data_IF_308957385115
#
_entry.id   IF_308957385115
#
_cell.length_a   1.000
_cell.length_b   1.000
_cell.length_c   1.000
_cell.angle_alpha   90.00
_cell.angle_beta   90.00
_cell.angle_gamma   90.00
#
_symmetry.space_group_name_H-M   'P 1'
#
loop_
_entity.id
_entity.type
_entity.pdbx_description
1 polymer ?
#
# COMPACT_ATOMS: atom_id res chain seq x y z
N UNK A 1 3.26 20.94 27.45
CA UNK A 1 4.30 19.67 26.80
C UNK A 1 3.50 18.65 26.53
N UNK A 2 3.09 18.42 25.35
CA UNK A 2 3.01 17.17 24.69
C UNK A 2 3.86 16.26 24.98
N UNK A 3 3.20 14.92 25.98
CA UNK A 3 4.73 14.19 26.44
C UNK A 3 4.35 13.31 25.21
N UNK A 4 5.59 13.20 24.25
CA UNK A 4 5.33 12.10 23.09
C UNK A 4 5.81 10.81 23.98
N UNK A 5 4.27 9.87 24.04
CA UNK A 5 4.66 8.41 24.49
C UNK A 5 5.62 7.96 23.14
N UNK A 6 5.90 8.13 22.17
CA UNK A 6 6.32 7.79 20.73
C UNK A 6 7.81 6.74 21.54
N UNK A 7 7.26 5.57 21.81
CA UNK A 7 8.09 4.47 21.95
C UNK A 7 9.05 4.19 20.81
N UNK A 8 10.34 4.69 21.03
CA UNK A 8 11.40 4.56 20.08
C UNK A 8 11.63 3.09 19.21
N UNK A 9 11.22 2.24 20.03
CA UNK A 9 10.96 0.83 18.90
C UNK A 9 9.56 0.31 19.76
N UNK A 10 7.92 0.60 19.14
CA UNK A 10 6.95 0.13 19.03
C UNK A 10 6.44 -1.54 19.38
N UNK A 11 7.13 -2.40 20.31
CA UNK A 11 7.79 -3.98 20.39
C UNK A 11 6.40 -4.29 20.18
N UNK A 12 5.48 -3.86 20.70
CA UNK A 12 3.94 -4.77 20.75
C UNK A 12 3.46 -4.52 19.54
N UNK A 13 3.67 -3.44 18.31
CA UNK A 13 3.31 -3.76 16.76
C UNK A 13 3.91 -4.77 16.33
N UNK A 14 5.53 -4.69 16.37
CA UNK A 14 5.81 -5.62 15.48
C UNK A 14 5.70 -7.07 16.23
N UNK A 15 5.51 -7.26 16.98
CA UNK A 15 5.23 -8.74 17.76
C UNK A 15 4.05 -8.91 17.08
N UNK A 16 2.75 -7.65 17.05
CA UNK A 16 1.65 -8.10 16.78
C UNK A 16 1.86 -8.40 15.40
N UNK A 17 2.41 -7.70 14.41
CA UNK A 17 2.75 -8.22 13.02
C UNK A 17 3.70 -9.52 12.77
N UNK A 18 4.31 -9.73 13.56
CA UNK A 18 5.12 -11.25 13.39
C UNK A 18 3.91 -12.44 13.57
N UNK A 19 3.04 -11.92 15.06
CA UNK A 19 1.91 -12.86 15.50
C UNK A 19 1.03 -13.28 14.36
N UNK A 20 0.50 -12.08 13.33
CA UNK A 20 -0.12 -11.79 12.11
C UNK A 20 0.28 -12.64 11.53
N UNK A 21 1.28 -12.35 10.80
CA UNK A 21 3.14 -13.59 10.11
C UNK A 21 1.85 -14.67 10.28
N UNK A 22 2.73 -15.10 11.37
CA UNK A 22 2.34 -16.82 12.11
C UNK A 22 1.22 -17.29 11.83
N UNK A 23 -0.22 -16.83 12.00
CA UNK A 23 -1.41 -16.76 11.25
C UNK A 23 -1.58 -16.68 9.93
N UNK A 24 -1.56 -15.72 9.65
CA UNK A 24 -2.03 -15.43 7.97
C UNK A 24 -1.47 -16.29 7.10
N UNK A 25 -0.47 -16.95 7.22
CA UNK A 25 0.81 -17.66 6.21
C UNK A 25 0.20 -19.10 6.59
N UNK A 26 0.24 -19.45 7.40
CA UNK A 26 -0.80 -21.38 7.41
C UNK A 26 -2.18 -20.90 6.83
N UNK A 27 -2.90 -20.34 7.11
CA UNK A 27 -4.30 -19.64 6.55
C UNK A 27 -4.34 -19.67 4.92
N UNK A 28 -3.19 -18.65 4.41
CA UNK A 28 -3.14 -18.91 3.46
C UNK A 28 -2.61 -19.59 2.38
N UNK A 29 -1.50 -20.68 3.06
CA UNK A 29 -0.83 -21.80 2.39
C UNK A 29 -2.62 -23.14 2.23
N UNK A 30 -3.01 -22.90 3.62
CA UNK A 30 -4.27 -23.96 3.22
C UNK A 30 -5.39 -23.15 2.09
N UNK A 31 -5.63 -21.74 1.49
CA UNK A 31 -6.24 -21.86 0.66
C UNK A 31 -5.37 -21.84 -0.68
N UNK A 32 -4.51 -22.00 -0.89
CA UNK A 32 -3.46 -22.52 -2.06
C UNK A 32 -3.57 -23.89 -2.00
N UNK A 33 -3.68 -24.65 -1.20
CA UNK A 33 -3.81 -26.09 -0.93
C UNK A 33 -5.11 -26.66 -1.50
N UNK A 34 -6.01 -26.05 -1.32
CA UNK A 34 -7.77 -25.28 -1.11
C UNK A 34 -7.93 -25.50 -2.76
N UNK A 35 -7.41 -24.92 -3.46
CA UNK A 35 -7.57 -24.50 -4.64
C UNK A 35 -6.61 -25.38 -5.48
N UNK A 36 -5.78 -25.89 -5.17
CA UNK A 36 -4.84 -27.06 -5.94
C UNK A 36 -5.20 -27.97 -5.87
N UNK A 37 -6.20 -28.78 -4.59
CA UNK A 37 -6.13 -29.96 -4.48
C UNK A 37 -8.01 -30.30 -4.34
N UNK A 38 -9.25 -29.17 -4.52
CA UNK A 38 -10.34 -29.00 -4.19
C UNK A 38 -10.93 -28.62 -5.52
N UNK A 39 -10.31 -28.07 -5.92
CA UNK A 39 -11.00 -27.16 -7.15
C UNK A 39 -11.24 -28.12 -8.47
N UNK A 40 -12.57 -28.16 -8.97
CA UNK A 40 -13.19 -29.48 -9.77
C UNK A 40 -12.85 -28.84 -11.37
N UNK A 41 -12.37 -29.94 -12.03
CA UNK A 41 -11.96 -29.84 -13.57
C UNK A 41 -12.69 -29.12 -14.17
N UNK A 42 -14.21 -28.64 -14.38
CA UNK A 42 -14.62 -28.00 -14.95
C UNK A 42 -14.59 -26.31 -14.84
N UNK A 43 -13.86 -25.98 -14.04
CA UNK A 43 -13.35 -24.40 -13.74
C UNK A 43 -11.63 -24.82 -13.81
N UNK A 44 -11.11 -25.08 -14.34
CA UNK A 44 -9.35 -25.28 -14.07
C UNK A 44 -8.93 -23.82 -14.49
N UNK A 45 -9.30 -22.85 -15.30
CA UNK A 45 -9.07 -21.90 -16.12
C UNK A 45 -8.92 -21.02 -14.77
N UNK A 46 -10.40 -20.57 -14.00
CA UNK A 46 -10.58 -19.65 -13.26
C UNK A 46 -9.77 -20.07 -12.07
N UNK A 47 -9.84 -21.43 -11.65
CA UNK A 47 -8.95 -22.18 -10.81
C UNK A 47 -7.16 -21.51 -10.76
N UNK A 48 -7.11 -21.83 -12.21
CA UNK A 48 -5.23 -21.09 -12.56
C UNK A 48 -5.56 -19.41 -11.87
N UNK A 49 -6.22 -18.91 -12.63
CA UNK A 49 -6.40 -17.49 -11.72
C UNK A 49 -6.49 -16.96 -10.42
N UNK A 50 -7.48 -17.86 -10.05
CA UNK A 50 -7.21 -18.15 -8.33
C UNK A 50 -5.94 -17.88 -7.51
N UNK A 51 -6.05 -19.09 -8.10
CA UNK A 51 -4.27 -19.67 -7.56
C UNK A 51 -3.13 -18.09 -7.57
N UNK A 52 -3.30 -17.93 -8.67
CA UNK A 52 -2.29 -17.39 -8.67
C UNK A 52 -2.08 -15.81 -7.95
N UNK A 53 -3.74 -15.47 -7.94
CA UNK A 53 -3.80 -14.17 -6.93
C UNK A 53 -3.63 -15.01 -5.41
N UNK A 54 -3.82 -15.59 -4.45
CA UNK A 54 -3.86 -16.38 -3.88
C UNK A 54 -2.35 -16.10 -3.46
N UNK A 55 -1.81 -16.71 -4.51
CA UNK A 55 0.46 -16.64 -4.20
C UNK A 55 0.46 -15.27 -4.42
N UNK A 56 0.11 -14.25 -5.08
CA UNK A 56 0.65 -12.70 -5.12
C UNK A 56 -0.06 -11.63 -3.70
N UNK A 57 -1.17 -12.73 -3.29
CA UNK A 57 -1.41 -12.04 -2.21
C UNK A 57 -0.61 -12.79 -0.68
N UNK A 58 -0.44 -13.83 -0.89
CA UNK A 58 0.50 -14.29 0.16
C UNK A 58 2.20 -13.92 0.55
N UNK A 59 2.53 -13.77 -0.68
CA UNK A 59 4.00 -13.03 -1.38
C UNK A 59 3.71 -12.03 -0.70
N UNK A 60 3.00 -11.05 -0.61
CA UNK A 60 2.36 -9.26 -0.41
C UNK A 60 2.32 -9.60 1.14
N UNK A 61 1.49 -10.35 1.55
CA UNK A 61 1.25 -10.39 3.55
C UNK A 61 2.21 -10.91 3.74
N UNK A 62 3.17 -11.50 3.53
CA UNK A 62 4.50 -12.46 4.20
C UNK A 62 5.61 -11.12 4.17
N UNK A 63 5.62 -10.55 3.06
CA UNK A 63 6.36 -9.34 2.16
C UNK A 63 6.21 -7.94 3.23
N UNK A 64 4.71 -7.99 3.56
CA UNK A 64 4.52 -6.64 4.52
C UNK A 64 4.51 -6.94 6.21
N UNK A 65 4.38 -8.27 6.52
CA UNK A 65 4.41 -8.60 7.99
C UNK A 65 5.25 -9.20 8.69
N UNK A 66 6.42 -9.64 7.54
CA UNK A 66 7.81 -10.50 7.90
C UNK A 66 9.00 -10.00 7.30
N UNK A 67 8.91 -9.90 6.10
CA UNK A 67 10.16 -9.26 4.97
C UNK A 67 10.41 -7.54 5.54
N UNK A 68 9.24 -6.86 5.79
CA UNK A 68 8.99 -5.36 5.27
C UNK A 68 8.12 -4.80 5.81
N UNK A 69 7.97 -4.58 7.13
CA UNK A 69 7.51 -3.89 7.89
C UNK A 69 7.16 -2.14 7.97
N UNK A 70 6.37 -1.53 6.90
CA UNK A 70 6.89 -0.17 6.94
C UNK A 70 5.43 0.47 8.35
N UNK A 71 6.04 1.18 8.56
CA UNK A 71 5.87 1.99 10.12
C UNK A 71 6.03 3.55 9.63
N UNK A 72 4.67 4.29 8.77
CA UNK A 72 4.48 5.56 9.09
C UNK A 72 4.40 6.25 9.76
N UNK A 73 4.75 7.77 10.09
CA UNK A 73 4.18 8.52 11.12
C UNK A 73 3.44 9.72 10.84
N UNK A 74 2.55 9.70 10.97
CA UNK A 74 1.35 10.48 10.19
C UNK A 74 2.04 11.92 11.46
N UNK A 75 1.65 12.83 11.01
CA UNK A 75 0.95 13.63 9.98
C UNK A 75 2.79 13.52 8.91
N UNK A 76 3.63 13.17 9.51
CA UNK A 76 5.19 12.99 8.56
C UNK A 76 5.05 12.55 7.58
N UNK A 77 5.88 12.50 6.45
CA UNK A 77 6.35 11.93 5.73
C UNK A 77 7.18 11.06 5.97
N UNK A 78 7.91 10.58 7.05
CA UNK A 78 8.58 9.03 7.68
C UNK A 78 8.14 8.33 7.35
N UNK A 79 8.88 7.28 7.36
CA UNK A 79 8.36 5.66 7.25
C UNK A 79 9.93 4.74 8.02
N UNK A 80 9.45 4.53 8.97
CA UNK A 80 10.55 3.34 9.53
C UNK A 80 10.06 2.17 8.87
N UNK A 81 11.32 1.33 8.78
CA UNK A 81 10.95 -0.29 8.26
C UNK A 81 11.56 -1.35 9.21
N UNK A 82 11.16 -2.21 9.53
CA UNK A 82 11.53 -3.25 10.28
C UNK A 82 11.34 -4.51 9.22
N UNK A 83 11.79 -5.39 10.21
CA UNK A 83 11.65 -6.74 9.14
C UNK A 83 13.07 -7.84 8.48
N UNK A 84 13.14 -9.18 8.71
CA UNK A 84 13.95 -9.95 8.42
C UNK A 84 15.17 -9.23 7.26
N UNK A 85 14.37 -8.64 6.75
CA UNK A 85 15.39 -8.54 5.31
C UNK A 85 16.60 -7.01 5.52
N UNK A 86 16.17 -6.34 6.16
CA UNK A 86 17.05 -5.32 7.40
C UNK A 86 18.54 -5.52 7.06
N UNK A 87 18.74 -6.78 7.80
CA UNK A 87 19.73 -7.52 7.89
C UNK A 87 20.84 -7.80 6.94
N UNK A 88 20.35 -7.53 5.49
CA UNK A 88 21.39 -7.73 4.53
C UNK A 88 21.38 -5.73 4.33
N UNK A 89 23.03 -5.45 4.48
CA UNK A 89 23.45 -4.34 4.40
C UNK A 89 23.17 -3.85 3.07
N UNK A 90 23.17 -4.19 2.10
CA UNK A 90 23.05 -3.89 0.65
C UNK A 90 21.60 -3.28 -0.60
N UNK A 91 20.89 -3.39 0.28
CA UNK A 91 19.40 -3.05 -0.28
C UNK A 91 19.15 -2.02 -0.19
N UNK A 92 19.10 -0.65 -0.83
CA UNK A 92 18.93 0.45 -0.77
C UNK A 92 17.27 0.48 -0.17
N UNK A 93 16.99 1.02 0.84
CA UNK A 93 15.27 1.22 1.78
C UNK A 93 14.22 1.81 0.40
N UNK A 94 14.87 2.59 -0.51
CA UNK A 94 14.01 3.28 -1.30
C UNK A 94 13.25 1.97 -2.42
N UNK A 95 14.20 0.94 -3.01
CA UNK A 95 13.70 0.44 -3.20
C UNK A 95 12.83 -0.72 -3.34
N UNK A 96 13.17 -1.35 -1.57
CA UNK A 96 12.25 -1.98 -1.03
C UNK A 96 10.65 -1.58 -0.44
N UNK A 97 10.88 -0.16 -0.40
CA UNK A 97 9.38 0.47 -0.60
C UNK A 97 8.80 0.53 -1.70
N UNK A 98 9.41 0.37 -2.52
CA UNK A 98 8.70 0.99 -3.91
C UNK A 98 8.19 -0.43 -4.61
N UNK A 99 8.70 -1.68 -4.25
CA UNK A 99 8.44 -3.43 -4.26
C UNK A 99 7.59 -3.52 -3.83
N UNK A 100 7.57 -3.11 -2.46
CA UNK A 100 6.12 -3.61 -1.51
C UNK A 100 5.00 -2.87 -2.06
N UNK A 101 4.77 -0.92 -2.76
CA UNK A 101 4.26 -0.41 -3.36
C UNK A 101 3.32 -1.62 -4.77
N UNK A 102 4.67 -2.06 -4.93
CA UNK A 102 4.10 -2.91 -6.23
C UNK A 102 3.50 -3.97 -6.24
N UNK A 103 3.26 -4.33 -4.53
CA UNK A 103 3.14 -5.67 -4.69
C UNK A 103 1.92 -5.24 -3.78
N UNK A 104 1.42 -4.50 -3.33
CA UNK A 104 -0.13 -3.84 -2.72
C UNK A 104 -1.09 -3.62 -4.16
N UNK A 105 -0.61 -2.69 -5.20
CA UNK A 105 -0.97 -2.86 -6.54
C UNK A 105 -1.02 -4.18 -7.22
N UNK A 106 0.03 -4.77 -7.32
CA UNK A 106 -0.40 -6.45 -8.10
C UNK A 106 -1.62 -6.79 -7.30
N UNK A 107 -2.12 -6.72 -5.93
CA UNK A 107 -3.08 -7.56 -5.23
C UNK A 107 -4.62 -6.96 -5.18
N UNK A 108 -4.33 -5.42 -5.49
CA UNK A 108 -5.12 -4.53 -5.76
C UNK A 108 -5.72 -4.93 -7.22
N UNK A 109 -5.03 -4.91 -8.28
CA UNK A 109 -5.24 -5.30 -9.59
C UNK A 109 -5.64 -6.60 -9.68
N UNK A 110 -5.51 -7.45 -8.86
CA UNK A 110 -5.75 -8.84 -9.44
C UNK A 110 -6.66 -9.38 -8.66
N UNK A 111 -7.45 -8.22 -7.95
CA UNK A 111 -8.77 -8.24 -7.77
C UNK A 111 -9.99 -8.19 -8.85
N UNK A 112 -9.50 -6.84 -9.39
CA UNK A 112 -10.44 -6.66 -10.31
C UNK A 112 -10.33 -7.36 -11.38
N UNK A 113 -9.55 -8.56 -11.84
CA UNK A 113 -9.48 -9.09 -12.71
C UNK A 113 -10.11 -10.38 -11.98
N UNK A 114 -10.28 -11.00 -11.40
CA UNK A 114 -11.30 -11.66 -10.78
C UNK A 114 -12.63 -11.18 -11.02
N UNK A 115 -12.99 -10.03 -10.48
CA UNK A 115 -14.37 -9.15 -10.95
C UNK A 115 -14.53 -9.76 -12.04
N UNK A 116 -13.91 -9.13 -13.21
CA UNK A 116 -13.46 -9.24 -14.97
C UNK A 116 -13.95 -10.74 -15.67
N UNK A 117 -12.96 -11.57 -15.14
CA UNK A 117 -13.46 -13.15 -15.72
C UNK A 117 -14.15 -13.35 -14.92
N UNK A 118 -14.61 -13.07 -13.98
CA UNK A 118 -16.57 -13.70 -13.22
C UNK A 118 -17.70 -13.19 -13.81
N UNK A 119 -17.63 -11.53 -14.24
CA UNK A 119 -18.27 -11.12 -14.77
C UNK A 119 -18.56 -11.58 -16.73
N UNK A 120 -17.46 -11.84 -17.12
CA UNK A 120 -17.22 -12.41 -18.36
C UNK A 120 -17.75 -14.00 -18.60
N UNK A 121 -17.42 -14.81 -17.38
CA UNK A 121 -17.79 -16.00 -17.43
C UNK A 121 -19.55 -16.00 -17.23
N UNK A 122 -20.31 -14.88 -16.92
CA UNK A 122 -21.52 -15.32 -16.33
C UNK A 122 -22.77 -14.56 -18.34
N UNK A 123 -21.54 -13.93 -18.71
CA UNK A 123 -22.46 -13.55 -20.26
C UNK A 123 -22.67 -14.91 -20.73
N UNK A 124 -23.59 -14.87 -22.02
CA UNK A 124 -23.88 -16.20 -22.52
C UNK A 124 -23.38 -15.75 -24.12
N UNK A 125 -23.30 -17.11 -24.94
CA UNK A 125 -21.92 -16.81 -25.92
C UNK A 125 -21.99 -15.60 -26.80
N UNK A 126 -23.19 -15.41 -27.14
CA UNK A 126 -23.86 -14.57 -28.13
C UNK A 126 -23.58 -13.17 -27.78
N UNK A 127 -23.55 -13.10 -26.28
CA UNK A 127 -23.57 -11.59 -26.18
C UNK A 127 -22.53 -10.67 -26.54
N UNK A 128 -23.18 -9.14 -27.38
CA UNK A 128 -21.32 -8.85 -27.81
C UNK A 128 -20.47 -8.53 -27.09
N UNK A 129 -20.96 -8.19 -26.02
CA UNK A 129 -19.79 -7.33 -24.70
C UNK A 129 -18.68 -8.90 -24.14
N UNK A 130 -18.85 -9.85 -24.87
CA UNK A 130 -18.06 -10.91 -24.01
C UNK A 130 -17.10 -10.79 -25.28
N UNK A 131 -15.84 -11.12 -24.61
CA UNK A 131 -14.53 -10.87 -25.45
C UNK A 131 -13.52 -12.42 -25.26
N UNK A 132 -13.21 -12.68 -26.16
CA UNK A 132 -12.27 -14.16 -25.99
C UNK A 132 -11.11 -14.33 -25.19
N UNK A 133 -10.86 -14.71 -24.62
CA UNK A 133 -10.33 -15.42 -23.67
C UNK A 133 -8.90 -14.66 -23.49
N UNK A 134 -8.37 -14.57 -24.87
CA UNK A 134 -6.85 -14.23 -25.51
C UNK A 134 -7.33 -12.48 -25.35
N UNK A 135 -7.68 -12.04 -25.27
CA UNK A 135 -8.05 -10.41 -25.31
C UNK A 135 -8.59 -10.36 -23.76
N UNK A 136 -9.07 -10.56 -22.90
CA UNK A 136 -9.31 -10.46 -21.66
C UNK A 136 -7.75 -10.86 -21.27
N UNK A 137 -7.42 -11.72 -21.09
CA UNK A 137 -5.67 -12.23 -20.49
C UNK A 137 -4.84 -10.63 -21.19
N UNK A 138 -4.64 -10.94 -22.37
CA UNK A 138 -4.26 -9.08 -23.22
C UNK A 138 -4.22 -8.14 -22.19
N UNK A 139 -5.57 -7.77 -21.90
CA UNK A 139 -6.43 -6.35 -21.10
C UNK A 139 -5.78 -6.48 -19.59
N UNK A 140 -5.55 -7.58 -19.05
CA UNK A 140 -5.11 -7.90 -17.82
C UNK A 140 -3.61 -7.76 -17.78
N UNK A 141 -2.99 -8.02 -18.88
CA UNK A 141 -1.60 -8.43 -18.64
C UNK A 141 -1.39 -6.80 -18.64
N UNK A 142 -1.59 -5.89 -19.68
CA UNK A 142 -1.50 -4.71 -20.24
C UNK A 142 -1.75 -3.92 -18.66
N UNK A 143 -2.89 -3.59 -18.34
CA UNK A 143 -3.70 -3.05 -17.00
C UNK A 143 -2.50 -3.23 -15.87
N UNK A 144 -2.39 -4.96 -15.67
CA UNK A 144 -0.82 -4.77 -14.77
C UNK A 144 0.69 -4.61 -15.25
N UNK A 145 1.05 -4.33 -16.20
CA UNK A 145 2.11 -3.56 -16.27
C UNK A 145 1.62 -2.30 -16.49
N UNK A 146 0.74 -1.54 -16.47
CA UNK A 146 0.22 -0.25 -16.47
C UNK A 146 0.07 0.55 -14.93
N UNK A 147 -0.41 -0.48 -14.51
CA UNK A 147 0.00 0.13 -13.19
C UNK A 147 0.81 -0.32 -12.20
N UNK A 148 1.60 -0.59 -12.12
CA UNK A 148 2.77 -0.67 -12.01
C UNK A 148 3.99 -0.10 -12.27
N UNK A 149 3.95 -0.03 -13.62
CA UNK A 149 4.68 0.65 -14.38
C UNK A 149 4.61 2.38 -14.06
N UNK A 150 3.13 2.36 -13.66
CA UNK A 150 3.35 4.07 -12.90
C UNK A 150 3.39 3.81 -11.52
N UNK A 151 3.53 3.15 -10.46
CA UNK A 151 4.51 3.59 -9.58
C UNK A 151 5.29 3.49 -9.24
N UNK A 152 6.43 2.43 -10.25
CA UNK A 152 7.79 2.37 -10.80
C UNK A 152 8.73 3.64 -10.94
N UNK A 153 7.68 4.09 -11.93
CA UNK A 153 7.89 5.54 -12.42
C UNK A 153 7.94 6.40 -11.31
N UNK A 154 6.98 6.79 -11.03
CA UNK A 154 6.80 7.39 -9.67
C UNK A 154 8.02 7.27 -8.67
N UNK A 155 7.37 6.18 -7.98
CA UNK A 155 8.89 5.83 -6.94
C UNK A 155 10.68 5.89 -7.66
N UNK A 156 10.69 5.72 -8.68
CA UNK A 156 12.36 5.78 -9.30
C UNK A 156 12.28 7.37 -9.36
N UNK A 157 11.18 8.43 -9.99
CA UNK A 157 11.20 9.60 -9.40
C UNK A 157 11.39 9.92 -8.25
N UNK A 158 11.64 9.28 -7.39
CA UNK A 158 12.18 10.08 -6.10
C UNK A 158 13.43 9.72 -5.48
N UNK A 159 14.13 11.35 -5.67
CA UNK A 159 15.72 10.66 -5.71
C UNK A 159 15.95 10.43 -3.78
N UNK A 160 16.76 9.20 -3.56
CA UNK A 160 17.19 8.89 -2.26
C UNK A 160 18.02 10.21 -1.27
N UNK A 161 17.27 11.01 -0.89
CA UNK A 161 17.51 12.23 -0.14
C UNK A 161 17.88 12.01 1.35
N UNK A 162 17.94 10.80 1.94
CA UNK A 162 18.49 10.65 3.38
C UNK A 162 19.53 11.32 3.68
N UNK A 163 20.75 11.89 3.11
CA UNK A 163 22.24 12.16 3.08
C UNK A 163 21.73 13.66 2.96
N UNK A 164 20.82 14.27 2.01
CA UNK A 164 20.67 15.64 1.95
C UNK A 164 19.22 15.76 3.20
N UNK A 165 18.57 15.19 3.40
CA UNK A 165 17.32 15.61 4.43
C UNK A 165 17.90 15.62 5.93
N UNK A 166 19.00 14.60 5.97
CA UNK A 166 19.22 14.57 7.29
C UNK A 166 19.54 15.95 8.70
N UNK A 167 20.99 16.68 7.58
CA UNK A 167 21.24 17.75 8.09
C UNK A 167 20.18 18.73 8.33
N UNK A 168 18.98 18.85 7.44
CA UNK A 168 18.41 19.74 7.63
C UNK A 168 17.12 19.72 8.82
N UNK A 169 16.72 18.18 8.89
CA UNK A 169 15.93 17.94 10.06
C UNK A 169 16.72 18.24 11.12
N UNK A 170 17.93 17.62 11.12
CA UNK A 170 18.68 18.29 13.09
C UNK A 170 18.94 19.20 12.88
N UNK A 171 19.33 20.23 11.93
CA UNK A 171 19.12 21.66 12.46
C UNK A 171 17.99 22.50 12.60
N UNK A 172 16.85 21.97 11.86
CA UNK A 172 15.54 22.43 12.36
C UNK A 172 15.01 21.88 14.13
N UNK A 173 15.49 20.89 14.33
CA UNK A 173 15.20 20.47 15.83
C UNK A 173 16.08 20.81 16.67
N UNK A 174 17.55 21.17 16.39
CA UNK A 174 18.11 21.97 17.36
C UNK A 174 17.72 23.82 17.42
N UNK A 175 17.39 24.08 16.25
CA UNK A 175 17.20 25.69 16.16
C UNK A 175 15.92 25.62 17.37
N UNK A 176 14.64 24.57 17.24
CA UNK A 176 13.74 24.66 18.36
C UNK A 176 13.81 24.40 19.72
N UNK A 177 15.02 23.40 20.25
CA UNK A 177 15.67 23.37 21.31
C UNK A 177 16.12 24.89 21.96
N UNK A 178 17.00 25.51 21.31
CA UNK A 178 17.08 26.78 21.43
C UNK A 178 16.76 27.62 21.83
N UNK A 179 14.99 27.90 20.85
CA UNK A 179 13.92 28.55 21.39
C UNK A 179 12.99 28.11 22.57
N UNK A 180 13.84 26.89 23.32
CA UNK A 180 13.00 26.62 24.52
C UNK A 180 13.84 27.29 25.80
N UNK A 181 14.56 27.21 25.34
CA UNK A 181 15.77 27.96 26.29
C UNK A 181 16.02 29.27 26.24
N UNK A 182 15.65 30.51 27.15
CA UNK A 182 15.87 31.67 27.23
C UNK A 182 17.33 32.23 27.26
N UNK A 183 17.53 31.99 26.17
CA UNK A 183 18.87 32.82 26.05
C UNK A 183 18.84 34.28 25.04
N UNK A 184 19.61 35.07 24.95
CA UNK A 184 19.51 36.02 24.83
C UNK A 184 19.83 35.98 22.79
N UNK A 185 18.52 36.49 21.78
CA UNK A 185 18.06 36.41 20.68
C UNK A 185 19.30 37.12 19.66
N UNK A 186 20.04 38.07 20.44
CA UNK A 186 20.71 39.11 19.54
C UNK A 186 21.74 38.36 18.59
N UNK A 187 22.60 37.24 18.78
CA UNK A 187 23.60 37.21 17.92
C UNK A 187 23.37 36.24 16.59
N UNK A 188 22.48 35.18 17.26
CA UNK A 188 22.58 34.06 16.01
C UNK A 188 21.73 34.45 15.05
N UNK A 189 21.29 35.62 15.06
CA UNK A 189 19.87 36.33 13.57
C UNK A 189 21.05 36.56 12.27
N UNK A 190 22.39 36.30 12.41
CA UNK A 190 23.00 36.78 11.58
C UNK A 190 23.16 35.58 10.25
N UNK A 191 23.61 34.25 10.72
CA UNK A 191 23.97 33.36 10.10
C UNK A 191 22.45 32.59 9.25
N UNK A 192 21.55 32.60 10.00
CA UNK A 192 20.61 31.85 9.61
C UNK A 192 19.69 32.83 8.53
N UNK A 193 19.81 33.74 8.54
CA UNK A 193 18.90 34.94 7.35
C UNK A 193 19.35 34.66 5.89
N UNK A 194 20.33 34.36 5.60
CA UNK A 194 20.48 33.61 4.48
C UNK A 194 20.52 32.47 3.59
N UNK A 195 20.05 31.38 4.36
CA UNK A 195 19.53 30.18 4.17
C UNK A 195 18.27 29.92 4.40
N UNK A 196 17.42 30.53 4.93
CA UNK A 196 16.45 30.24 5.73
C UNK A 196 14.74 30.71 5.53
N UNK A 197 15.36 32.21 4.76
CA UNK A 197 14.18 33.29 4.97
C UNK A 197 12.73 32.91 4.05
N UNK A 198 12.89 31.90 3.38
CA UNK A 198 11.91 31.60 2.60
C UNK A 198 11.12 30.19 2.57
N UNK A 199 11.43 29.29 3.20
CA UNK A 199 11.09 28.07 3.41
C UNK A 199 10.80 27.69 5.02
N UNK A 200 10.83 28.83 6.17
CA UNK A 200 10.66 28.14 7.20
C UNK A 200 9.72 29.42 8.19
N UNK A 201 9.30 30.71 7.42
CA UNK A 201 8.28 31.22 8.34
C UNK A 201 6.93 30.60 8.44
N UNK A 202 6.39 29.80 7.29
CA UNK A 202 5.04 29.28 7.24
C UNK A 202 5.46 27.86 8.05
N UNK A 203 6.03 26.78 7.85
CA UNK A 203 6.32 25.60 8.74
C UNK A 203 6.87 25.45 10.03
N UNK A 204 8.13 26.48 10.32
CA UNK A 204 8.17 26.11 11.76
C UNK A 204 7.12 26.06 13.30
N UNK A 205 5.83 26.68 12.86
CA UNK A 205 4.80 27.13 13.95
C UNK A 205 4.68 24.87 14.12
N UNK A 206 4.77 23.83 13.53
CA UNK A 206 4.34 23.18 13.73
C UNK A 206 5.05 21.90 14.27
N UNK A 207 6.15 22.34 14.13
CA UNK A 207 7.02 21.54 15.12
C UNK A 207 7.90 21.43 16.24
N UNK A 208 7.71 22.65 16.77
CA UNK A 208 7.66 23.14 18.26
C UNK A 208 7.38 21.98 19.28
N UNK A 209 6.44 20.94 19.22
CA UNK A 209 6.17 19.96 19.62
C UNK A 209 6.45 18.68 19.84
N UNK A 210 7.81 18.47 18.78
CA UNK A 210 7.80 17.43 18.78
C UNK A 210 9.49 16.72 18.78
N UNK A 211 9.94 17.18 20.10
CA UNK A 211 11.17 16.89 20.59
C UNK A 211 11.36 15.48 20.26
N UNK A 212 10.83 14.58 20.60
CA UNK A 212 10.91 12.97 20.16
C UNK A 212 11.37 12.37 19.14
N UNK A 213 11.18 13.49 17.71
CA UNK A 213 11.93 12.97 16.65
C UNK A 213 13.27 12.99 16.23
N UNK A 214 13.91 13.51 17.04
CA UNK A 214 15.53 13.80 17.16
C UNK A 214 16.42 12.47 17.55
N UNK A 215 15.53 11.71 18.62
CA UNK A 215 16.26 10.22 18.91
C UNK A 215 15.91 9.10 17.84
N UNK A 216 14.59 9.53 16.93
CA UNK A 216 14.53 8.21 15.76
C UNK A 216 16.12 8.84 14.75
N UNK A 217 16.68 9.83 14.70
CA UNK A 217 17.46 9.68 13.43
C UNK A 217 18.84 9.01 13.41
N UNK A 218 19.09 8.73 14.36
CA UNK A 218 20.01 7.58 14.34
C UNK A 218 19.61 5.91 14.35
N UNK A 219 18.60 5.99 13.90
CA UNK A 219 17.86 4.53 14.01
C UNK A 219 18.38 3.89 12.55
N UNK A 220 18.73 2.57 12.27
CA UNK A 220 18.82 2.19 10.93
C UNK A 220 17.30 1.69 10.71
N UNK A 221 16.93 2.41 9.10
CA UNK A 221 15.90 1.85 8.52
C UNK A 221 15.06 3.04 8.26
N UNK A 222 15.37 3.88 8.63
CA UNK A 222 14.62 5.19 8.79
C UNK A 222 14.55 5.57 7.29
N UNK A 223 13.74 6.16 6.78
CA UNK A 223 13.92 7.15 4.92
C UNK A 223 12.76 8.47 5.42
N UNK A 224 13.63 9.50 4.85
CA UNK A 224 13.13 10.77 4.96
C UNK A 224 12.47 11.11 3.20
N UNK A 225 11.60 11.17 3.42
CA UNK A 225 10.66 11.52 2.00
C UNK A 225 10.10 13.37 2.51
N UNK A 226 10.69 14.01 1.30
CA UNK A 226 9.34 15.28 0.68
C UNK A 226 8.45 15.09 0.65
N UNK A 227 7.89 16.04 1.17
CA UNK A 227 6.03 15.55 1.15
C UNK A 227 5.56 16.10 -0.05
N UNK A 228 6.31 16.84 -0.83
CA UNK A 228 5.64 16.53 -2.29
C UNK A 228 5.38 15.38 -3.33
N UNK A 229 7.12 14.87 -2.90
CA UNK A 229 7.55 13.39 -3.45
C UNK A 229 6.43 12.19 -2.87
N UNK A 230 6.52 12.33 -1.49
CA UNK A 230 5.49 11.48 -1.03
C UNK A 230 3.63 11.65 -1.24
N UNK A 231 3.70 12.75 -1.38
CA UNK A 231 1.98 13.22 -2.08
C UNK A 231 2.02 13.04 -3.21
N UNK A 232 3.05 12.74 -4.31
CA UNK A 232 2.94 12.43 -5.44
C UNK A 232 2.55 10.74 -5.53
N UNK A 233 3.25 9.95 -4.97
CA UNK A 233 3.39 8.66 -4.97
C UNK A 233 2.12 8.07 -4.18
N UNK A 234 1.88 8.77 -3.27
CA UNK A 234 0.35 8.47 -2.71
C UNK A 234 -1.02 8.78 -3.69
N UNK A 235 -0.89 10.22 -4.61
CA UNK A 235 -1.93 10.08 -5.37
C UNK A 235 -2.11 9.40 -6.57
N UNK A 236 -0.70 8.41 -7.09
CA UNK A 236 -0.88 7.48 -7.89
C UNK A 236 -1.43 5.96 -7.17
N UNK A 237 -1.33 6.06 -5.99
CA UNK A 237 -1.78 4.72 -5.41
C UNK A 237 -3.19 5.25 -4.87
N UNK A 238 -3.17 6.58 -4.88
CA UNK A 238 -4.91 7.02 -4.51
C UNK A 238 -5.92 6.43 -5.77
N UNK A 239 -5.49 7.26 -6.37
CA UNK A 239 -6.28 7.66 -8.15
C UNK A 239 -6.20 5.83 -8.16
N UNK A 240 -4.96 4.78 -8.62
CA UNK A 240 -5.29 3.29 -8.73
C UNK A 240 -6.26 2.55 -7.46
N UNK A 241 -6.18 2.96 -6.35
CA UNK A 241 -7.12 2.44 -5.43
C UNK A 241 -8.45 3.04 -5.75
N UNK A 242 -8.96 3.89 -5.99
CA UNK A 242 -10.24 4.58 -6.56
C UNK A 242 -10.67 3.94 -7.89
N UNK A 243 -9.65 4.02 -8.83
CA UNK A 243 -10.16 3.25 -9.63
C UNK A 243 -10.49 1.64 -9.79
N UNK A 244 -10.34 1.12 -8.88
CA UNK A 244 -10.36 -0.28 -8.66
C UNK A 244 -11.46 -0.32 -7.77
N UNK A 245 -11.71 0.10 -6.92
CA UNK A 245 -13.43 0.76 -5.93
C UNK A 245 -13.95 0.84 -7.04
N UNK A 246 -14.02 1.83 -8.32
CA UNK A 246 -15.14 2.37 -9.20
C UNK A 246 -14.94 1.07 -9.89
N UNK A 247 -14.13 0.37 -10.40
CA UNK A 247 -14.15 -0.53 -11.52
C UNK A 247 -15.27 -1.95 -10.72
N UNK A 248 -15.05 -2.04 -9.90
CA UNK A 248 -15.23 -2.91 -8.71
C UNK A 248 -16.72 -2.98 -8.62
N UNK A 249 -17.41 -1.98 -8.24
CA UNK A 249 -18.95 -1.42 -7.89
C UNK A 249 -19.64 -1.65 -9.49
N UNK A 250 -19.16 -1.00 -10.52
CA UNK A 250 -19.40 -1.42 -11.68
C UNK A 250 -19.72 -2.26 -12.31
N UNK A 251 -18.78 -2.96 -12.26
CA UNK A 251 -18.56 -5.27 -11.97
C UNK A 251 -19.63 -5.59 -12.02
N UNK A 252 -20.09 -5.38 -10.42
CA UNK A 252 -21.17 -5.75 -9.53
C UNK A 252 -22.69 -5.57 -10.24
N UNK A 253 -22.57 -4.19 -10.24
CA UNK A 253 -23.90 -3.78 -10.57
C UNK A 253 -24.25 -4.17 -12.28
N UNK A 254 -23.13 -4.40 -12.95
CA UNK A 254 -23.42 -5.05 -14.56
C UNK A 254 -23.60 -6.49 -14.14
N UNK A 255 -23.01 -6.86 -12.92
CA UNK A 255 -23.28 -8.48 -12.93
C UNK A 255 -24.73 -8.84 -12.33
N UNK A 256 -25.64 -7.70 -11.50
CA UNK A 256 -26.89 -7.95 -11.22
C UNK A 256 -27.40 -7.48 -12.12
N UNK A 257 -27.57 -6.67 -12.88
CA UNK A 257 -28.26 -5.92 -14.13
C UNK A 257 -28.18 -7.39 -14.80
N UNK A 258 -27.69 -8.29 -15.06
CA UNK A 258 -27.43 -9.16 -16.30
C UNK A 258 -28.11 -10.48 -16.00
N UNK A 259 -27.66 -10.81 -14.36
CA UNK A 259 -28.75 -11.37 -13.51
C UNK A 259 -30.20 -11.46 -13.98
N UNK A 260 -30.65 -10.06 -14.12
CA UNK A 260 -32.20 -9.96 -13.93
C UNK A 260 -32.83 -10.80 -15.67
N UNK A 261 -31.91 -10.51 -16.19
CA UNK A 261 -32.70 -10.92 -18.01
C UNK A 261 -31.94 -12.56 -18.67
N UNK A 262 -31.23 -13.03 -18.02
CA UNK A 262 -30.79 -14.59 -17.77
C UNK A 262 -31.93 -15.57 -17.30
N UNK A 263 -32.10 -16.59 -17.95
CA UNK A 263 -33.33 -17.68 -17.19
C UNK A 263 -32.41 -18.40 -16.09
N UNK A 264 -31.83 -18.10 -15.15
CA UNK A 264 -30.80 -18.57 -13.93
C UNK A 264 -31.65 -18.84 -12.82
N UNK A 265 -31.71 -20.25 -11.70
CA UNK A 265 -32.66 -20.62 -11.06
C UNK A 265 -32.25 -20.06 -9.84
N UNK A 266 -33.12 -19.31 -9.37
CA UNK A 266 -33.21 -18.70 -8.03
C UNK A 266 -32.03 -18.84 -7.10
N UNK A 267 -31.93 -20.10 -6.83
CA UNK A 267 -30.80 -20.38 -6.11
C UNK A 267 -29.22 -20.12 -6.18
N UNK A 268 -28.76 -20.14 -7.70
CA UNK A 268 -27.59 -19.42 -8.42
C UNK A 268 -27.59 -18.03 -8.02
N UNK A 269 -28.27 -17.37 -7.95
CA UNK A 269 -28.50 -15.96 -8.03
C UNK A 269 -28.41 -15.75 -6.42
N UNK A 270 -29.14 -16.53 -5.47
CA UNK A 270 -28.46 -15.59 -3.98
C UNK A 270 -27.34 -16.12 -3.35
N UNK A 271 -26.27 -17.65 -4.06
CA UNK A 271 -24.96 -17.93 -3.67
C UNK A 271 -24.16 -16.63 -4.33
N UNK A 272 -24.59 -16.02 -5.60
CA UNK A 272 -23.99 -15.22 -6.12
C UNK A 272 -23.69 -14.00 -5.65
N UNK A 273 -25.12 -13.87 -5.00
CA UNK A 273 -25.25 -11.98 -4.21
C UNK A 273 -24.46 -12.46 -3.01
N UNK A 274 -24.87 -13.85 -2.40
CA UNK A 274 -23.64 -14.10 -0.97
C UNK A 274 -22.62 -13.87 -1.24
N UNK A 275 -21.65 -14.43 -2.78
CA UNK A 275 -20.64 -14.38 -2.60
C UNK A 275 -19.85 -13.10 -2.82
N UNK A 276 -20.68 -12.04 -3.76
CA UNK A 276 -20.35 -11.03 -4.23
C UNK A 276 -20.01 -10.02 -3.05
N UNK A 277 -21.32 -10.10 -2.13
CA UNK A 277 -21.25 -9.16 -1.11
C UNK A 277 -20.23 -9.73 -0.14
N UNK A 278 -20.01 -10.50 0.00
CA UNK A 278 -18.43 -11.19 0.46
C UNK A 278 -17.45 -10.34 0.02
N UNK A 279 -16.95 -10.52 -1.43
CA UNK A 279 -15.99 -10.16 -1.99
C UNK A 279 -15.98 -8.48 -1.82
N UNK A 280 -17.46 -7.87 -2.02
CA UNK A 280 -17.12 -6.56 -1.77
C UNK A 280 -16.62 -6.02 -0.58
N UNK A 281 -17.05 -6.77 0.47
CA UNK A 281 -16.82 -6.50 2.03
C UNK A 281 -15.51 -6.63 2.14
N UNK A 282 -14.47 -7.97 2.00
CA UNK A 282 -13.12 -7.75 1.70
C UNK A 282 -12.51 -6.90 1.03
N UNK A 283 -12.84 -6.70 -0.22
CA UNK A 283 -12.30 -5.37 -0.71
C UNK A 283 -12.18 -3.63 -0.45
N UNK A 284 -13.63 -3.99 0.36
CA UNK A 284 -12.97 -2.47 1.04
C UNK A 284 -12.80 -2.27 2.10
N UNK A 285 -12.97 -3.41 3.14
CA UNK A 285 -12.73 -3.36 3.92
C UNK A 285 -10.76 -3.36 4.35
N UNK A 286 -10.30 -3.53 3.40
CA UNK A 286 -8.79 -3.80 3.29
C UNK A 286 -8.43 -1.93 2.57
N UNK A 287 -9.66 -1.05 1.54
CA UNK A 287 -9.17 -0.41 1.32
C UNK A 287 -9.74 0.87 2.43
N UNK A 288 -10.26 0.91 3.02
CA UNK A 288 -11.09 1.59 3.73
C UNK A 288 -9.57 1.35 4.99
N UNK A 289 -8.90 0.83 5.44
CA UNK A 289 -7.80 0.98 6.28
C UNK A 289 -6.47 1.27 5.87
N UNK A 290 -6.09 1.31 4.25
CA UNK A 290 -5.12 2.36 4.18
C UNK A 290 -5.31 3.55 3.90
#
# INVERSE_FOLDING_TARGET
>A
MITCHLQSEPEAFFTTMHILSAITLPVDLFGVYCIVKKSPPFMKDYSRLLLVYQICATVTDTFTNMLFIPVAFFPFPVVYHAGVLFSYRYLKYSYMFITWLCLVVTTMGAIVQLFVFRWQSLLMNDHPLRLDKKYLILICSIMFVVTNGAVVIAGFSMPNRREELRPIYIQVMITMEFKNVNLPWSKTRLQLNKFSARFVKKKLFTFKEFSCIAELVDQPGIQYFLAYDYRRLLLVVCVEGLFVILVSFILVYLTFRNFRFTNVTQKTIDLQKRYQKSLIVQVNLVLLFC
#
